data_IF_599704119651
#
_entry.id   IF_599704119651
#
_cell.length_a   1.000
_cell.length_b   1.000
_cell.length_c   1.000
_cell.angle_alpha   90.00
_cell.angle_beta   90.00
_cell.angle_gamma   90.00
#
_symmetry.space_group_name_H-M   'P 1'
#
loop_
_entity.id
_entity.type
_entity.pdbx_description
1 polymer ?
#
# COMPACT_ATOMS: atom_id res chain seq x y z
N UNK A 1 14.09 8.13 -11.46
CA UNK A 1 13.64 7.70 -11.39
C UNK A 1 13.50 7.08 -11.51
N UNK A 2 13.45 7.26 -11.85
CA UNK A 2 13.44 6.58 -12.13
C UNK A 2 13.11 5.91 -13.26
N UNK A 3 13.37 5.64 -12.62
CA UNK A 3 13.27 4.77 -13.43
C UNK A 3 12.18 4.37 -14.36
N UNK A 4 12.22 4.19 -13.92
CA UNK A 4 11.51 4.28 -14.74
C UNK A 4 11.61 4.26 -15.46
N UNK A 5 11.33 4.01 -15.09
CA UNK A 5 10.81 4.48 -15.87
C UNK A 5 11.33 4.48 -16.79
N UNK A 6 11.19 4.78 -17.01
CA UNK A 6 10.85 5.14 -18.00
C UNK A 6 10.75 5.07 -19.06
N UNK A 7 11.28 5.21 -18.71
CA UNK A 7 10.91 4.97 -19.90
C UNK A 7 10.63 5.02 -20.71
N UNK A 8 10.45 5.48 -20.47
CA UNK A 8 9.86 5.83 -21.38
C UNK A 8 9.73 6.08 -21.95
N UNK A 9 9.99 6.59 -22.35
CA UNK A 9 9.39 7.25 -22.74
C UNK A 9 9.46 7.64 -23.42
N UNK A 10 9.66 7.36 -23.96
CA UNK A 10 8.91 7.21 -24.85
C UNK A 10 8.94 6.92 -25.37
N UNK A 11 8.80 6.46 -25.96
CA UNK A 11 7.89 6.43 -26.61
C UNK A 11 7.13 6.54 -27.34
N UNK A 12 6.95 7.00 -27.12
CA UNK A 12 6.07 7.13 -27.62
C UNK A 12 5.73 6.95 -28.58
N UNK A 13 5.56 6.46 -28.64
CA UNK A 13 4.36 5.74 -29.02
C UNK A 13 3.88 5.35 -29.15
N UNK A 14 4.25 4.97 -28.98
CA UNK A 14 3.39 4.38 -29.16
C UNK A 14 3.15 3.76 -28.62
N UNK A 15 3.74 3.47 -28.00
CA UNK A 15 3.16 2.77 -27.82
C UNK A 15 3.19 2.86 -26.65
N UNK A 16 2.61 3.41 -26.25
CA UNK A 16 2.40 3.50 -25.53
C UNK A 16 1.36 2.54 -24.80
N UNK A 17 1.40 1.91 -24.73
CA UNK A 17 0.59 1.47 -24.22
C UNK A 17 1.57 0.73 -23.75
N UNK A 18 2.29 0.56 -23.52
CA UNK A 18 2.30 0.52 -22.93
C UNK A 18 3.08 0.73 -21.41
N UNK A 19 2.36 0.81 -20.96
CA UNK A 19 2.43 1.14 -20.14
C UNK A 19 3.30 1.38 -19.46
N UNK A 20 3.45 1.36 -18.78
CA UNK A 20 4.32 1.49 -18.00
C UNK A 20 4.18 0.90 -16.60
N UNK A 21 4.27 -0.49 -16.75
CA UNK A 21 3.91 -1.60 -15.70
C UNK A 21 5.33 -1.49 -14.75
N UNK A 22 5.01 -0.83 -13.89
CA UNK A 22 6.44 -0.76 -12.50
C UNK A 22 6.73 -2.37 -12.66
N UNK A 23 8.02 -2.01 -12.74
CA UNK A 23 8.30 -3.57 -11.97
C UNK A 23 8.83 -3.88 -10.38
N UNK A 24 7.50 -3.90 -9.92
CA UNK A 24 7.20 -4.37 -8.50
C UNK A 24 8.92 -4.91 -7.89
N UNK A 25 9.06 -5.77 -8.31
CA UNK A 25 10.70 -6.12 -7.50
C UNK A 25 11.83 -5.16 -7.65
N UNK A 26 11.97 -4.41 -8.43
CA UNK A 26 12.74 -3.44 -8.46
C UNK A 26 12.44 -2.27 -7.64
N UNK A 27 11.23 -1.62 -7.47
CA UNK A 27 10.66 -0.92 -6.70
C UNK A 27 10.82 -1.47 -5.22
N UNK A 28 10.94 -2.63 -4.71
CA UNK A 28 11.35 -2.97 -3.48
C UNK A 28 12.51 -3.34 -2.97
N UNK A 29 13.81 -3.35 -4.11
CA UNK A 29 14.75 -3.44 -3.87
C UNK A 29 15.49 -1.82 -3.85
N UNK A 30 14.77 -1.18 -4.85
CA UNK A 30 14.91 0.24 -4.38
C UNK A 30 14.89 0.61 -3.10
N UNK A 31 13.75 0.45 -2.10
CA UNK A 31 13.63 0.70 -1.26
C UNK A 31 14.26 0.53 -0.32
N UNK A 32 14.80 -0.86 -0.22
CA UNK A 32 15.71 -1.42 0.52
C UNK A 32 17.43 -1.06 0.36
N UNK A 33 17.77 -0.64 -1.08
CA UNK A 33 18.80 0.15 -1.44
C UNK A 33 18.98 1.39 -0.53
N UNK A 34 17.73 2.37 -0.67
CA UNK A 34 17.62 3.77 -0.32
C UNK A 34 17.94 3.86 1.45
N UNK A 35 16.85 2.68 1.88
CA UNK A 35 16.61 2.75 3.52
C UNK A 35 17.75 1.28 4.16
N UNK A 36 18.14 0.30 3.40
CA UNK A 36 19.08 -0.54 4.22
C UNK A 36 17.74 -1.64 4.94
N UNK A 37 16.53 -1.33 4.61
CA UNK A 37 15.97 -2.71 5.29
C UNK A 37 15.06 -3.05 4.41
N UNK A 38 14.63 -4.07 5.04
CA UNK A 38 13.24 -5.03 4.31
C UNK A 38 12.19 -4.41 4.53
N UNK A 39 10.86 -4.81 4.29
CA UNK A 39 9.66 -3.99 4.35
C UNK A 39 8.57 -5.17 4.06
N UNK A 40 7.70 -5.44 4.98
CA UNK A 40 6.58 -6.11 4.66
C UNK A 40 6.14 -6.01 3.00
N UNK A 41 5.68 -6.90 2.55
CA UNK A 41 5.40 -6.81 0.64
C UNK A 41 3.63 -7.20 0.99
N UNK A 42 3.27 -6.29 -0.12
CA UNK A 42 1.72 -6.51 -0.47
C UNK A 42 1.99 -7.30 -1.86
N UNK A 43 1.71 -8.70 -1.31
CA UNK A 43 1.73 -9.46 -2.36
C UNK A 43 0.37 -9.86 -3.54
N UNK A 44 0.86 -10.10 -4.90
CA UNK A 44 -0.62 -9.68 -5.64
C UNK A 44 -0.96 -10.91 -5.54
N UNK A 45 -2.22 -11.92 -5.41
CA UNK A 45 -2.56 -13.20 -5.80
C UNK A 45 -3.36 -12.88 -6.58
N UNK A 46 -4.02 -12.06 -7.70
CA UNK A 46 -4.80 -12.28 -8.00
C UNK A 46 -4.97 -11.61 -9.70
N UNK A 47 -5.10 -12.12 -10.56
CA UNK A 47 -5.40 -11.12 -11.84
C UNK A 47 -6.07 -9.87 -11.56
N UNK A 48 -5.44 -8.74 -12.35
CA UNK A 48 -5.59 -7.54 -12.53
C UNK A 48 -5.10 -6.75 -11.43
N UNK A 49 -4.51 -7.03 -10.22
CA UNK A 49 -3.60 -6.25 -9.63
C UNK A 49 -2.25 -6.13 -9.54
N UNK A 50 -1.84 -4.09 -9.77
CA UNK A 50 -0.88 -4.06 -10.58
C UNK A 50 -0.90 -3.04 -9.65
N UNK A 51 1.00 -2.90 -9.50
CA UNK A 51 1.70 -1.69 -9.34
C UNK A 51 1.42 -0.70 -10.69
N UNK A 52 0.62 0.45 -10.20
CA UNK A 52 0.89 1.61 -10.77
C UNK A 52 1.34 3.06 -10.63
N UNK A 53 1.69 3.17 -9.32
CA UNK A 53 2.60 4.28 -9.31
C UNK A 53 3.42 3.85 -7.38
N UNK A 54 4.91 4.45 -7.81
CA UNK A 54 5.32 4.37 -6.47
C UNK A 54 6.06 5.89 -6.17
N UNK A 55 6.20 6.02 -4.96
CA UNK A 55 6.94 7.37 -4.16
C UNK A 55 7.99 6.81 -3.01
N UNK A 56 9.32 7.25 -3.41
CA UNK A 56 9.86 7.03 -2.74
C UNK A 56 10.97 8.10 -1.70
N UNK A 57 10.50 8.68 -0.96
CA UNK A 57 10.97 10.08 -0.29
C UNK A 57 11.71 9.32 0.71
N UNK A 58 13.13 9.81 0.48
CA UNK A 58 14.28 10.12 1.05
C UNK A 58 14.45 10.18 2.55
N UNK A 59 14.14 11.50 2.52
CA UNK A 59 14.13 12.78 3.27
C UNK A 59 13.55 12.61 4.32
N UNK A 60 11.84 12.31 3.92
CA UNK A 60 10.65 12.05 4.83
C UNK A 60 10.69 10.59 5.60
N UNK A 61 11.54 9.79 4.71
CA UNK A 61 11.79 8.42 5.27
C UNK A 61 10.29 7.87 4.51
N UNK A 62 9.30 8.09 3.57
CA UNK A 62 8.23 7.32 3.78
C UNK A 62 7.99 7.26 2.26
N UNK A 63 7.38 5.86 2.11
CA UNK A 63 7.01 5.43 0.99
C UNK A 63 5.77 5.51 0.67
N UNK A 64 5.09 5.26 -0.71
CA UNK A 64 3.95 5.47 -0.90
C UNK A 64 3.70 4.43 -2.14
N UNK A 65 3.03 3.61 -2.04
CA UNK A 65 2.75 2.59 -3.21
C UNK A 65 0.95 2.87 -3.53
N UNK A 66 1.12 2.28 -4.72
CA UNK A 66 -0.40 2.95 -5.37
C UNK A 66 -0.69 1.26 -6.20
N UNK A 67 -1.49 0.36 -6.12
CA UNK A 67 -1.94 -0.66 -6.60
C UNK A 67 -3.81 -0.18 -6.83
N UNK A 68 -3.80 -0.82 -8.26
CA UNK A 68 -4.83 -0.82 -8.72
C UNK A 68 -5.21 -2.41 -8.89
N UNK A 69 -6.66 -2.52 -8.70
CA UNK A 69 -7.29 -3.85 -8.63
C UNK A 69 -8.81 -3.48 -8.91
N UNK A 70 -9.15 -3.64 -10.43
CA UNK A 70 -10.28 -3.23 -11.25
C UNK A 70 -10.81 -2.36 -11.18
N UNK A 71 -11.43 -1.52 -10.27
CA UNK A 71 -11.76 -0.09 -10.33
C UNK A 71 -11.36 0.08 -8.84
N UNK A 72 -10.59 -0.30 -8.37
CA UNK A 72 -10.12 0.12 -6.63
C UNK A 72 -8.78 0.64 -6.80
N UNK A 73 -8.99 1.71 -6.19
CA UNK A 73 -6.90 1.55 -5.97
C UNK A 73 -6.81 1.33 -4.60
N UNK A 74 -5.79 1.13 -4.37
CA UNK A 74 -5.14 0.62 -3.01
C UNK A 74 -3.90 1.49 -2.95
N UNK A 75 -4.10 2.60 -1.65
CA UNK A 75 -2.79 2.97 -1.38
C UNK A 75 -2.22 2.32 -0.10
N UNK A 76 -0.89 1.72 -0.65
CA UNK A 76 0.31 1.35 0.82
C UNK A 76 1.30 2.21 1.31
N UNK A 77 1.22 2.77 2.19
CA UNK A 77 1.83 3.62 3.09
C UNK A 77 3.28 2.83 4.03
N UNK A 78 4.10 3.47 3.82
CA UNK A 78 5.44 2.84 4.92
C UNK A 78 6.10 4.59 5.47
N UNK A 79 5.99 4.34 6.56
CA UNK A 79 6.86 5.30 7.58
C UNK A 79 7.70 4.85 8.12
N UNK A 80 9.51 4.84 7.72
CA UNK A 80 10.91 3.85 7.95
C UNK A 80 11.18 4.55 9.24
N UNK A 81 11.38 3.68 10.24
CA UNK A 81 12.02 4.38 11.45
C UNK A 81 11.15 5.17 12.07
N UNK A 82 10.30 5.22 12.03
CA UNK A 82 9.44 5.80 12.83
C UNK A 82 8.96 5.56 14.30
N UNK A 83 8.84 6.79 14.85
CA UNK A 83 9.50 6.29 16.34
C UNK A 83 7.94 6.18 16.57
N UNK A 84 7.90 4.85 17.63
CA UNK A 84 7.02 4.52 17.74
C UNK A 84 5.33 5.49 18.01
N UNK A 85 4.54 6.28 16.99
CA UNK A 85 3.68 6.86 17.26
C UNK A 85 2.48 6.40 17.02
N UNK A 86 1.82 6.15 18.04
CA UNK A 86 0.11 5.97 17.81
C UNK A 86 -0.62 6.25 16.87
N UNK A 87 -0.51 5.59 15.51
CA UNK A 87 -1.63 6.90 14.79
C UNK A 87 -2.53 5.91 14.79
N UNK A 88 -3.44 7.24 15.28
CA UNK A 88 -4.87 6.04 15.18
C UNK A 88 -5.43 7.47 14.39
N UNK A 89 -6.47 6.64 13.29
CA UNK A 89 -7.06 7.47 12.93
C UNK A 89 -7.83 8.55 12.85
N UNK A 90 -7.52 9.48 13.41
CA UNK A 90 -8.87 10.39 13.80
C UNK A 90 -9.92 10.40 12.90
N UNK A 91 -10.88 10.08 12.89
CA UNK A 91 -12.24 9.85 12.89
C UNK A 91 -13.62 10.08 13.75
N UNK A 92 -13.81 11.24 13.56
CA UNK A 92 -14.86 11.37 14.40
C UNK A 92 -15.71 11.01 14.55
N UNK A 93 -15.90 9.73 13.05
CA UNK A 93 -17.72 9.63 12.59
C UNK A 93 -17.82 8.53 13.49
N UNK A 94 -19.26 8.63 14.04
CA UNK A 94 -19.85 7.51 14.43
C UNK A 94 -20.30 6.23 14.04
N UNK A 95 -20.37 6.40 12.54
CA UNK A 95 -20.11 5.18 11.73
C UNK A 95 -18.71 4.77 11.69
N UNK A 96 -17.84 4.51 12.48
CA UNK A 96 -16.51 4.32 12.57
C UNK A 96 -16.85 2.53 13.15
N UNK A 97 -16.03 1.86 12.55
CA UNK A 97 -15.85 0.47 13.03
C UNK A 97 -14.58 0.00 13.11
N UNK A 98 -14.11 -0.41 13.96
CA UNK A 98 -12.81 -0.82 14.17
C UNK A 98 -12.64 -2.41 14.75
N UNK A 99 -11.84 -2.92 14.38
CA UNK A 99 -11.23 -4.40 14.19
C UNK A 99 -10.31 -4.79 14.23
N UNK A 100 -9.99 -5.76 14.26
CA UNK A 100 -8.18 -6.16 14.57
C UNK A 100 -8.44 -7.89 13.95
N UNK A 101 -7.20 -8.40 13.14
CA UNK A 101 -7.31 -9.79 12.32
C UNK A 101 -5.67 -9.74 13.01
N UNK A 102 -5.28 -11.21 12.88
CA UNK A 102 -3.99 -11.31 12.82
C UNK A 102 -3.60 -11.95 11.56
N UNK A 103 -2.63 -11.88 10.89
CA UNK A 103 -1.95 -12.27 9.73
C UNK A 103 -0.45 -12.22 10.22
N UNK A 104 -0.25 -13.57 9.43
CA UNK A 104 0.97 -14.42 10.12
C UNK A 104 1.60 -14.16 11.47
N UNK A 105 0.54 -13.78 12.87
CA UNK A 105 0.74 -14.25 13.88
C UNK A 105 1.30 -12.63 14.11
N UNK A 106 1.01 -11.44 13.14
CA UNK A 106 1.04 -9.92 13.19
C UNK A 106 -0.42 -9.48 13.31
N UNK A 107 -0.39 -9.03 14.37
CA UNK A 107 -1.51 -8.25 14.80
C UNK A 107 -1.96 -6.88 13.39
N UNK A 108 -3.04 -6.70 13.04
CA UNK A 108 -3.45 -5.74 12.02
C UNK A 108 -4.79 -5.14 12.48
N UNK A 109 -5.11 -3.55 12.78
CA UNK A 109 -5.68 -2.85 13.00
C UNK A 109 -6.68 -2.23 12.38
N UNK A 110 -7.77 -2.87 11.89
CA UNK A 110 -8.42 -2.04 10.80
C UNK A 110 -9.63 -1.12 11.22
N UNK A 111 -9.92 0.01 10.65
CA UNK A 111 -10.55 0.99 11.15
C UNK A 111 -11.69 1.04 9.14
N UNK A 112 -12.80 1.30 9.70
CA UNK A 112 -13.95 1.21 8.58
C UNK A 112 -15.15 2.08 8.66
N UNK A 113 -15.45 2.85 7.73
CA UNK A 113 -16.25 3.97 7.37
C UNK A 113 -16.97 3.64 6.35
N UNK A 114 -17.89 4.57 6.25
CA UNK A 114 -18.81 4.75 4.94
C UNK A 114 -19.22 5.84 4.80
N UNK A 115 -18.35 6.05 3.37
CA UNK A 115 -18.48 7.63 2.71
C UNK A 115 -19.83 7.99 2.39
N UNK A 116 -19.57 9.39 1.35
CA UNK A 116 -21.04 9.69 1.57
C UNK A 116 -21.80 9.02 0.30
N UNK A 117 -21.43 8.60 -0.75
CA UNK A 117 -22.23 7.99 -1.78
C UNK A 117 -22.11 6.07 -1.49
N UNK A 118 -22.18 5.81 -0.19
CA UNK A 118 -22.26 4.46 0.51
C UNK A 118 -21.47 3.79 0.25
N UNK A 119 -20.22 3.88 -0.34
CA UNK A 119 -19.15 2.78 -0.31
C UNK A 119 -18.29 2.98 0.84
N UNK A 120 -17.80 1.83 0.98
CA UNK A 120 -17.23 1.60 2.49
C UNK A 120 -15.22 2.09 2.16
N UNK A 121 -14.99 2.60 2.81
CA UNK A 121 -13.58 2.83 3.03
C UNK A 121 -12.90 2.53 4.09
N UNK A 122 -12.05 1.39 3.71
CA UNK A 122 -11.30 0.42 5.07
C UNK A 122 -9.74 0.72 5.53
N UNK A 123 -9.04 1.26 6.14
CA UNK A 123 -7.94 1.23 6.36
C UNK A 123 -7.18 0.50 7.52
N UNK A 124 -6.32 -0.14 7.13
CA UNK A 124 -5.27 -0.80 7.73
C UNK A 124 -3.91 -0.33 8.31
N UNK A 125 -3.64 -0.66 9.64
CA UNK A 125 -2.47 -0.18 10.06
C UNK A 125 -1.87 -1.45 11.16
N UNK A 126 -0.93 -1.22 11.14
CA UNK A 126 0.60 -1.95 12.02
C UNK A 126 1.86 -1.39 11.78
N UNK A 127 2.58 -2.50 12.97
CA UNK A 127 3.79 -1.70 12.82
C UNK A 127 4.72 -3.17 12.78
N UNK A 128 5.75 -3.30 12.12
CA UNK A 128 6.41 -4.14 12.02
C UNK A 128 8.32 -3.69 11.75
N UNK A 129 8.97 -4.03 12.47
CA UNK A 129 10.47 -3.98 12.35
C UNK A 129 10.63 -2.31 11.97
N UNK A 130 10.34 -1.61 12.68
CA UNK A 130 10.43 -0.18 13.01
C UNK A 130 9.84 0.70 11.63
N UNK A 131 9.12 -0.12 11.29
CA UNK A 131 8.42 0.47 9.62
C UNK A 131 6.57 0.73 10.36
N UNK A 132 6.20 1.63 10.01
CA UNK A 132 4.65 1.97 10.34
C UNK A 132 4.08 1.87 8.92
N UNK A 133 3.26 1.02 8.99
CA UNK A 133 2.44 0.97 7.67
C UNK A 133 0.93 0.95 7.90
N UNK A 134 0.40 1.84 6.43
CA UNK A 134 -1.27 2.08 6.78
C UNK A 134 -1.42 1.70 5.19
N UNK A 135 -2.23 0.98 5.16
CA UNK A 135 -3.06 0.75 3.66
C UNK A 135 -4.40 0.62 3.82
N UNK A 136 -4.84 1.51 2.46
CA UNK A 136 -6.59 2.01 2.59
C UNK A 136 -6.81 1.83 1.31
N UNK A 137 -8.27 1.49 1.34
CA UNK A 137 -8.58 1.01 -0.05
C UNK A 137 -9.87 1.60 -0.08
N UNK A 138 -10.94 1.45 -0.91
CA UNK A 138 -12.37 1.65 -1.13
C UNK A 138 -13.02 0.13 -1.20
N UNK A 139 -12.95 -0.53 -0.85
CA UNK A 139 -14.23 -1.93 -1.13
C UNK A 139 -14.26 -2.58 -0.22
N UNK A 140 -15.24 -3.73 -0.06
CA UNK A 140 -15.60 -4.63 0.64
C UNK A 140 -15.07 -4.70 1.70
N UNK A 141 -15.08 -4.97 2.91
CA UNK A 141 -14.51 -5.48 4.08
C UNK A 141 -14.14 -6.94 3.96
N UNK A 142 -14.62 -7.37 2.86
CA UNK A 142 -14.17 -9.15 2.63
C UNK A 142 -12.62 -9.02 2.11
N UNK A 143 -13.01 -8.40 0.54
CA UNK A 143 -12.32 -7.80 0.03
C UNK A 143 -11.57 -7.94 0.95
N UNK A 144 -11.59 -6.79 1.20
CA UNK A 144 -10.14 -5.88 2.34
C UNK A 144 -9.37 -6.68 3.23
N UNK A 145 -10.03 -8.03 3.72
CA UNK A 145 -9.49 -8.38 4.35
C UNK A 145 -8.81 -9.50 4.04
N UNK A 146 -9.48 -10.18 2.76
CA UNK A 146 -8.60 -11.14 1.69
C UNK A 146 -7.43 -10.38 1.42
N UNK A 147 -6.89 -9.20 0.63
CA UNK A 147 -5.78 -8.61 0.58
C UNK A 147 -4.84 -8.49 1.59
N UNK A 148 -5.47 -8.18 2.79
CA UNK A 148 -4.58 -7.96 3.92
C UNK A 148 -3.78 -9.41 4.51
N UNK A 149 -4.53 -10.66 4.03
CA UNK A 149 -4.15 -12.19 4.20
C UNK A 149 -2.90 -12.12 2.87
N UNK A 150 -2.96 -11.37 2.13
CA UNK A 150 -1.65 -11.13 1.40
C UNK A 150 -0.66 -10.33 1.45
N UNK A 151 -0.07 -9.99 2.67
CA UNK A 151 0.85 -9.56 3.27
C UNK A 151 1.58 -10.50 3.53
N UNK A 152 2.97 -10.12 2.74
CA UNK A 152 4.11 -10.90 3.32
C UNK A 152 5.27 -10.02 4.08
N UNK A 153 5.33 -11.03 5.30
CA UNK A 153 6.20 -10.48 6.89
C UNK A 153 7.37 -11.19 6.54
N UNK A 154 8.49 -10.89 6.51
CA UNK A 154 9.60 -11.72 6.20
C UNK A 154 10.63 -12.06 7.73
#
# INVERSE_FOLDING_TARGET
DRKMTQVDTEREDGDKNKVDVYDEESVYEEIKEKFGIDVVRLKRNSVGMALVQSDIDEVLKKVCLIYENKNALIQYQMEIQSENKSYAYDIEDKKVKRTQITVDGNKIDIIQYELEDGNEENVAQFAYEDVFYTINATMKEADFKELLNNLYFF
#
